data_IF_382910192203
#
_entry.id   IF_382910192203
#
_cell.length_a   1.000
_cell.length_b   1.000
_cell.length_c   1.000
_cell.angle_alpha   90.00
_cell.angle_beta   90.00
_cell.angle_gamma   90.00
#
_symmetry.space_group_name_H-M   'P 1'
#
loop_
_entity.id
_entity.type
_entity.pdbx_description
1 polymer ?
#
# COMPACT_ATOMS: atom_id res chain seq x y z
N UNK A 1 3.15 -30.54 59.22
CA UNK A 1 2.54 -30.86 57.84
C UNK A 1 1.85 -29.61 57.40
N UNK A 2 2.13 -29.44 55.35
CA UNK A 2 1.31 -29.06 55.06
C UNK A 2 0.82 -27.70 55.27
N UNK A 3 1.23 -26.20 54.93
CA UNK A 3 1.99 -25.92 53.88
C UNK A 3 0.88 -26.41 52.10
N UNK A 4 0.23 -25.54 51.47
CA UNK A 4 -0.20 -25.82 49.75
C UNK A 4 -1.54 -25.91 50.47
N UNK A 5 -2.58 -25.54 50.05
CA UNK A 5 -3.46 -25.46 49.24
C UNK A 5 -4.73 -24.07 48.90
N UNK A 6 -4.37 -23.45 47.81
CA UNK A 6 -5.14 -22.58 46.82
C UNK A 6 -5.42 -21.09 47.45
N UNK A 7 -4.50 -20.20 47.09
CA UNK A 7 -4.05 -18.99 46.87
C UNK A 7 -4.42 -18.66 45.45
N UNK A 8 -5.47 -19.63 44.68
CA UNK A 8 -5.51 -20.01 43.39
C UNK A 8 -6.99 -19.27 42.68
N UNK A 9 -7.31 -18.22 43.56
CA UNK A 9 -8.78 -17.32 43.07
C UNK A 9 -8.89 -16.02 42.27
N UNK A 10 -7.90 -15.68 42.42
CA UNK A 10 -7.79 -13.88 42.58
C UNK A 10 -6.54 -13.34 41.18
N UNK A 11 -6.00 -14.32 40.77
CA UNK A 11 -5.03 -13.67 39.57
C UNK A 11 -4.97 -14.53 38.37
N UNK A 12 -6.28 -14.03 37.68
CA UNK A 12 -6.36 -14.71 36.16
C UNK A 12 -7.65 -13.99 35.59
N UNK A 13 -7.38 -12.22 35.73
CA UNK A 13 -8.37 -11.62 35.08
C UNK A 13 -7.75 -10.22 34.72
N UNK A 14 -6.56 -10.25 34.29
CA UNK A 14 -5.85 -9.14 33.74
C UNK A 14 -4.83 -10.29 32.66
N UNK A 15 -5.20 -9.82 31.13
CA UNK A 15 -4.61 -10.24 29.65
C UNK A 15 -5.42 -11.29 29.20
N UNK A 16 -6.36 -11.40 28.77
CA UNK A 16 -6.21 -11.66 26.99
C UNK A 16 -7.57 -10.49 26.49
N UNK A 17 -7.60 -9.92 26.61
CA UNK A 17 -8.06 -8.85 25.33
C UNK A 17 -7.12 -8.43 24.38
N UNK A 18 -6.68 -9.59 23.56
CA UNK A 18 -5.26 -9.49 22.48
C UNK A 18 -6.23 -9.46 21.47
N UNK A 19 -6.88 -8.27 20.99
CA UNK A 19 -7.64 -7.78 19.85
C UNK A 19 -7.94 -8.96 18.86
N UNK A 20 -8.71 -9.34 18.34
CA UNK A 20 -9.18 -9.94 17.06
C UNK A 20 -9.03 -8.87 15.98
N UNK A 21 -7.92 -8.64 15.66
CA UNK A 21 -7.69 -7.95 14.44
C UNK A 21 -8.92 -8.61 13.26
N UNK A 22 -9.72 -8.16 13.18
CA UNK A 22 -10.77 -8.79 12.43
C UNK A 22 -9.89 -8.66 10.95
N UNK A 23 -8.99 -9.34 10.16
CA UNK A 23 -8.58 -9.87 8.88
C UNK A 23 -9.65 -9.20 7.77
N UNK A 24 -9.82 -7.55 8.04
CA UNK A 24 -10.78 -6.88 7.20
C UNK A 24 -10.46 -7.04 5.73
N UNK A 25 -10.50 -7.61 5.23
CA UNK A 25 -10.45 -8.23 3.68
C UNK A 25 -10.84 -6.56 2.74
N UNK A 26 -10.12 -6.09 2.19
CA UNK A 26 -10.00 -4.90 1.37
C UNK A 26 -11.12 -4.99 0.30
N UNK A 27 -12.19 -4.79 0.62
CA UNK A 27 -13.39 -4.82 -0.69
C UNK A 27 -13.87 -3.60 -1.04
N UNK A 28 -13.00 -3.43 -2.58
CA UNK A 28 -13.71 -1.77 -2.70
C UNK A 28 -15.08 -2.19 -3.73
N UNK A 29 -15.84 -1.13 -3.06
CA UNK A 29 -17.67 -0.85 -3.58
C UNK A 29 -17.09 -0.11 -4.94
N UNK A 30 -17.51 -0.63 -5.55
CA UNK A 30 -17.72 0.35 -7.41
C UNK A 30 -18.73 0.59 -7.69
N UNK A 31 -19.18 1.93 -7.49
CA UNK A 31 -19.98 2.46 -7.80
C UNK A 31 -20.25 2.56 -9.36
N UNK A 32 -20.67 1.56 -9.67
CA UNK A 32 -20.68 2.00 -11.44
C UNK A 32 -22.11 0.90 -12.23
N UNK A 33 -23.11 1.58 -12.15
CA UNK A 33 -24.15 0.48 -13.36
C UNK A 33 -25.00 -0.34 -12.52
N UNK A 34 -25.40 -0.03 -11.76
CA UNK A 34 -26.78 -1.18 -11.36
C UNK A 34 -26.72 -2.13 -10.18
N UNK A 35 -25.48 -2.91 -10.28
CA UNK A 35 -25.53 -3.66 -8.75
C UNK A 35 -23.98 -3.21 -8.02
N UNK A 36 -23.77 -3.61 -6.77
CA UNK A 36 -22.64 -3.73 -6.01
C UNK A 36 -22.08 -4.70 -6.04
N UNK A 37 -20.60 -4.44 -7.05
CA UNK A 37 -19.74 -5.49 -7.30
C UNK A 37 -19.08 -5.62 -5.87
N UNK A 38 -18.80 -6.49 -5.44
CA UNK A 38 -17.67 -6.86 -4.52
C UNK A 38 -16.79 -6.82 -5.31
N UNK A 39 -14.79 -6.42 -4.99
CA UNK A 39 -13.94 -7.09 -5.92
C UNK A 39 -13.20 -7.19 -4.68
N UNK A 40 -12.72 -8.50 -4.46
CA UNK A 40 -11.56 -9.01 -3.75
C UNK A 40 -10.45 -9.64 -4.62
N UNK A 41 -9.41 -9.12 -4.17
CA UNK A 41 -7.97 -10.10 -4.67
C UNK A 41 -7.70 -10.82 -3.51
N UNK A 42 -8.60 -11.76 -2.62
CA UNK A 42 -8.33 -12.81 -1.55
C UNK A 42 -7.04 -11.79 -0.68
N UNK A 43 -6.43 -10.90 -0.99
CA UNK A 43 -5.61 -10.48 0.52
C UNK A 43 -6.32 -9.72 1.22
N UNK A 44 -5.43 -10.10 2.44
CA UNK A 44 -5.13 -9.65 3.79
C UNK A 44 -4.60 -8.02 3.79
N UNK A 45 -5.06 -7.08 5.04
CA UNK A 45 -4.07 -5.83 5.37
C UNK A 45 -2.65 -6.68 5.48
N UNK A 46 -2.64 -7.64 6.19
CA UNK A 46 -1.45 -8.37 6.63
C UNK A 46 -0.43 -8.77 5.15
N UNK A 47 -0.74 -9.38 4.21
CA UNK A 47 -0.75 -9.73 3.08
C UNK A 47 0.19 -8.41 2.63
N UNK A 48 -0.40 -7.10 2.52
CA UNK A 48 -0.07 -6.02 1.38
C UNK A 48 1.04 -5.56 2.46
N UNK A 49 1.15 -5.09 3.50
CA UNK A 49 2.21 -5.00 4.65
C UNK A 49 2.99 -5.73 4.39
N UNK A 50 3.37 -7.25 4.26
CA UNK A 50 3.84 -8.21 4.23
C UNK A 50 4.87 -8.01 2.94
N UNK A 51 4.31 -7.63 1.94
CA UNK A 51 4.74 -7.35 0.43
C UNK A 51 5.44 -5.98 0.34
N UNK A 52 4.70 -4.98 1.17
CA UNK A 52 5.75 -4.08 1.19
C UNK A 52 7.12 -3.82 1.96
N UNK A 53 6.99 -4.81 3.41
CA UNK A 53 8.45 -4.68 3.76
C UNK A 53 9.22 -5.67 2.92
N UNK A 54 8.63 -6.31 1.80
CA UNK A 54 9.52 -7.31 1.03
C UNK A 54 10.39 -6.24 -0.21
N UNK A 55 9.08 -4.97 -0.53
CA UNK A 55 9.73 -4.82 -1.51
C UNK A 55 10.65 -3.51 -1.05
N UNK A 56 10.84 -3.19 -0.40
CA UNK A 56 11.92 -2.25 0.61
C UNK A 56 12.98 -3.33 1.39
N UNK A 57 12.98 -3.75 1.41
CA UNK A 57 13.46 -4.32 2.71
C UNK A 57 13.27 -3.99 4.08
N UNK A 58 12.08 -3.77 4.54
CA UNK A 58 12.14 -2.81 5.74
C UNK A 58 11.82 -4.34 6.77
N UNK A 59 12.29 -3.72 7.89
CA UNK A 59 12.34 -4.95 9.44
C UNK A 59 10.87 -4.12 10.09
N UNK A 60 10.23 -3.30 10.38
CA UNK A 60 9.13 -3.12 10.93
C UNK A 60 8.12 -2.19 9.72
N UNK A 61 6.88 -2.22 10.04
CA UNK A 61 5.91 -1.67 9.68
C UNK A 61 5.07 -0.88 10.85
N UNK A 62 4.76 0.64 10.95
CA UNK A 62 3.65 1.09 11.75
C UNK A 62 2.30 0.97 11.36
N UNK A 63 1.65 1.73 12.62
CA UNK A 63 0.09 1.80 12.05
C UNK A 63 0.05 2.65 10.54
N UNK A 64 -1.55 2.10 10.36
CA UNK A 64 -1.85 3.06 8.91
C UNK A 64 -1.94 3.91 9.21
N UNK A 65 -2.49 4.63 8.21
CA UNK A 65 -2.67 6.19 8.31
C UNK A 65 -3.76 6.47 7.02
N UNK A 66 -5.13 6.93 7.38
CA UNK A 66 -6.15 6.84 6.49
C UNK A 66 -6.24 8.05 6.39
N UNK A 67 -5.94 9.00 5.38
CA UNK A 67 -6.09 10.53 4.54
C UNK A 67 -7.45 10.83 4.84
N UNK A 68 -8.24 10.15 4.18
CA UNK A 68 -9.83 10.53 4.60
C UNK A 68 -10.16 9.76 5.55
N UNK A 69 -11.58 10.54 6.07
CA UNK A 69 -12.55 9.73 7.17
C UNK A 69 -13.32 8.68 6.67
N UNK A 70 -13.47 8.88 5.10
CA UNK A 70 -14.11 7.92 4.51
C UNK A 70 -13.33 6.32 4.34
N UNK A 71 -12.00 6.09 4.72
CA UNK A 71 -11.30 5.06 4.36
C UNK A 71 -10.44 4.22 3.29
N UNK A 72 -11.68 4.71 2.02
CA UNK A 72 -11.36 3.95 1.01
C UNK A 72 -10.43 4.11 -0.21
N UNK A 73 -9.51 5.48 0.00
CA UNK A 73 -8.32 5.49 -0.63
C UNK A 73 -7.29 5.71 -1.03
N UNK A 74 -6.19 5.58 -0.59
CA UNK A 74 -4.68 5.90 -0.53
C UNK A 74 -4.11 5.61 0.83
N UNK A 75 -4.22 4.81 1.49
CA UNK A 75 -4.22 4.80 2.65
C UNK A 75 -2.31 4.57 2.91
N UNK A 76 -1.52 4.87 3.81
CA UNK A 76 -0.15 4.73 4.23
C UNK A 76 0.25 4.40 5.27
N UNK A 77 1.07 3.61 5.31
CA UNK A 77 1.77 2.68 6.13
C UNK A 77 3.25 3.01 6.45
N UNK A 78 4.12 3.33 7.35
CA UNK A 78 5.00 4.20 7.39
C UNK A 78 5.94 2.40 7.66
N UNK A 79 7.45 2.60 7.21
CA UNK A 79 7.87 1.31 7.02
C UNK A 79 9.49 1.66 7.16
N UNK A 80 10.05 1.06 8.03
CA UNK A 80 11.36 0.96 8.96
C UNK A 80 12.58 -0.05 8.62
N UNK A 81 13.40 0.89 8.33
CA UNK A 81 14.61 -0.25 8.87
C UNK A 81 15.88 -0.14 9.97
N UNK A 82 16.24 -0.82 10.89
CA UNK A 82 17.40 -0.55 11.94
C UNK A 82 16.26 0.85 12.34
N UNK A 83 15.28 0.96 12.83
CA UNK A 83 15.06 2.21 13.50
C UNK A 83 14.23 3.50 12.91
N UNK A 84 15.03 3.56 11.26
CA UNK A 84 14.90 4.73 10.77
C UNK A 84 14.00 4.39 9.57
N UNK A 85 12.83 5.81 9.42
CA UNK A 85 11.80 5.45 8.48
C UNK A 85 12.60 5.36 6.83
N UNK A 86 12.23 4.46 6.29
CA UNK A 86 12.71 4.34 4.93
C UNK A 86 11.47 5.09 3.84
N UNK A 87 10.07 5.10 4.19
CA UNK A 87 9.07 5.98 3.24
C UNK A 87 7.72 5.06 3.88
N UNK A 88 6.80 5.36 3.14
CA UNK A 88 5.30 5.27 3.01
C UNK A 88 4.76 3.82 2.65
N UNK A 89 4.48 3.05 2.72
CA UNK A 89 3.64 1.92 1.65
C UNK A 89 2.64 2.48 1.70
N UNK A 90 1.40 1.98 0.42
CA UNK A 90 0.55 2.30 0.35
C UNK A 90 0.43 1.00 -1.25
N UNK A 91 -0.88 0.74 -0.83
CA UNK A 91 -1.44 -0.48 -2.05
C UNK A 91 -3.15 0.18 -2.75
N UNK A 92 -3.08 0.15 -3.87
CA UNK A 92 -4.29 0.40 -4.70
C UNK A 92 -4.62 -1.12 -4.69
N UNK A 93 -6.44 -1.56 -4.96
CA UNK A 93 -6.95 -2.46 -5.48
C UNK A 93 -7.22 -1.69 -6.53
N UNK A 94 -7.77 -2.23 -7.61
CA UNK A 94 -8.43 -1.27 -8.93
C UNK A 94 -9.02 -2.92 -9.97
N UNK A 95 -9.72 -2.04 -10.85
CA UNK A 95 -9.81 -3.24 -12.14
C UNK A 95 -9.42 -2.69 -13.62
N UNK A 96 -8.94 -3.75 -14.46
CA UNK A 96 -8.19 -3.47 -15.39
C UNK A 96 -9.19 -4.86 -16.00
N UNK A 97 -10.01 -4.74 -17.30
CA UNK A 97 -10.61 -5.35 -18.44
C UNK A 97 -11.48 -6.27 -17.33
N UNK A 98 -12.46 -6.00 -16.27
CA UNK A 98 -13.06 -6.93 -15.52
C UNK A 98 -12.23 -7.94 -14.81
N UNK A 99 -11.17 -7.51 -14.72
CA UNK A 99 -10.29 -8.36 -13.78
C UNK A 99 -9.95 -7.77 -12.12
N UNK A 100 -9.69 -7.87 -10.82
CA UNK A 100 -9.09 -7.62 -9.78
C UNK A 100 -7.69 -7.12 -10.43
N UNK A 101 -7.22 -6.27 -10.10
CA UNK A 101 -5.89 -6.16 -10.14
C UNK A 101 -5.39 -5.50 -8.71
N UNK A 102 -4.64 -5.65 -8.24
CA UNK A 102 -3.58 -4.60 -7.05
C UNK A 102 -1.61 -4.79 -7.22
N UNK A 103 -1.63 -3.18 -6.57
CA UNK A 103 -0.13 -3.10 -6.61
C UNK A 103 -0.07 -2.23 -5.23
N UNK A 104 1.09 -2.39 -5.47
CA UNK A 104 2.01 -1.37 -3.93
C UNK A 104 3.00 -0.66 -4.38
N UNK A 105 2.83 0.52 -3.89
CA UNK A 105 3.97 1.12 -3.90
C UNK A 105 4.82 1.86 -2.55
N UNK A 106 5.79 2.15 -2.91
CA UNK A 106 6.61 3.09 -1.38
C UNK A 106 6.89 4.43 -2.03
N UNK A 107 6.54 5.36 -1.14
CA UNK A 107 6.23 6.82 -1.76
C UNK A 107 7.28 7.34 -0.37
N UNK A 108 7.96 8.64 -0.26
CA UNK A 108 8.87 9.53 0.73
C UNK A 108 8.61 10.95 0.11
N UNK A 109 9.11 11.72 1.01
CA UNK A 109 9.89 13.18 0.49
C UNK A 109 11.18 12.78 -0.33
N UNK A 110 11.44 13.78 -1.69
CA UNK A 110 12.61 13.81 -1.96
C UNK A 110 13.70 13.96 -0.98
N UNK A 111 15.05 13.81 -1.26
CA UNK A 111 16.14 14.13 -0.12
C UNK A 111 15.71 13.57 1.35
N UNK A 112 14.52 13.19 1.79
CA UNK A 112 14.36 12.94 3.13
C UNK A 112 14.22 14.16 3.80
N UNK A 113 13.45 15.77 3.25
CA UNK A 113 13.28 16.73 3.85
C UNK A 113 12.08 17.79 3.29
N UNK A 114 11.70 18.13 4.42
CA UNK A 114 9.94 18.98 4.25
C UNK A 114 10.82 20.40 4.13
N UNK A 115 11.36 20.78 2.60
CA UNK A 115 11.76 21.94 2.12
C UNK A 115 10.38 22.60 1.73
N UNK A 116 9.60 23.57 1.13
CA UNK A 116 8.84 23.96 -0.02
C UNK A 116 8.69 23.51 -0.64
N UNK A 117 10.15 23.08 -1.61
CA UNK A 117 10.41 22.74 -2.64
C UNK A 117 10.78 20.84 -2.79
N UNK A 118 10.29 20.09 -2.02
CA UNK A 118 10.61 18.95 -1.66
C UNK A 118 9.17 18.44 -1.99
N UNK A 119 9.17 16.98 -3.01
CA UNK A 119 8.04 16.40 -3.69
C UNK A 119 8.25 15.29 -3.21
N UNK A 120 6.92 14.46 -3.45
CA UNK A 120 7.08 13.16 -3.04
C UNK A 120 7.17 12.65 -4.18
N UNK A 121 7.75 11.50 -4.04
CA UNK A 121 8.49 10.29 -4.89
C UNK A 121 8.03 8.99 -4.55
N UNK A 122 7.63 8.19 -5.99
CA UNK A 122 7.57 6.79 -5.83
C UNK A 122 9.20 6.78 -5.73
N UNK A 123 9.10 5.71 -4.57
CA UNK A 123 10.56 4.78 -4.29
C UNK A 123 11.05 3.51 -4.75
N UNK A 124 9.59 3.06 -4.76
CA UNK A 124 9.62 1.23 -5.45
C UNK A 124 8.08 1.10 -5.22
N UNK A 125 7.51 0.31 -6.48
CA UNK A 125 6.43 -0.33 -7.11
C UNK A 125 6.20 -1.91 -7.38
N UNK A 126 5.49 -2.71 -7.41
CA UNK A 126 5.05 -3.56 -7.81
C UNK A 126 3.84 -3.86 -8.36
N UNK A 127 3.36 -4.31 -9.36
CA UNK A 127 1.82 -4.98 -9.13
C UNK A 127 1.98 -6.60 -8.40
N UNK A 128 1.24 -6.67 -7.90
CA UNK A 128 1.03 -7.93 -6.74
C UNK A 128 0.16 -9.15 -8.12
N UNK A 129 -1.16 -8.74 -8.46
CA UNK A 129 -1.94 -9.83 -8.99
C UNK A 129 -1.63 -9.24 -10.59
N UNK A 130 -0.51 -8.55 -11.15
CA UNK A 130 -0.85 -8.53 -12.53
C UNK A 130 -0.45 -10.14 -12.90
N UNK A 131 -1.41 -10.29 -13.53
CA UNK A 131 -2.14 -11.62 -13.73
C UNK A 131 -0.95 -12.09 -14.62
N UNK A 132 -1.09 -14.03 -14.98
CA UNK A 132 0.15 -14.31 -15.75
C UNK A 132 0.13 -14.16 -16.98
N UNK A 133 -1.34 -13.16 -17.81
CA UNK A 133 -1.17 -12.55 -18.98
C UNK A 133 -0.16 -11.79 -19.48
N UNK A 134 0.11 -10.67 -18.15
CA UNK A 134 1.50 -9.60 -18.59
C UNK A 134 2.76 -9.63 -17.18
N UNK A 135 2.93 -10.89 -17.92
CA UNK A 135 4.21 -11.47 -16.43
C UNK A 135 5.47 -10.46 -17.00
N UNK A 136 5.74 -9.47 -17.97
CA UNK A 136 6.48 -8.66 -18.27
C UNK A 136 6.65 -7.69 -17.46
N UNK A 137 5.07 -7.29 -16.77
CA UNK A 137 4.57 -5.76 -15.93
C UNK A 137 5.99 -6.37 -14.32
N UNK A 138 6.18 -7.36 -14.31
CA UNK A 138 7.33 -7.71 -12.78
C UNK A 138 9.02 -7.24 -13.03
N UNK A 139 9.30 -7.13 -14.34
CA UNK A 139 10.30 -7.14 -14.88
C UNK A 139 11.11 -5.21 -14.04
N UNK A 140 11.78 -5.55 -13.69
CA UNK A 140 12.73 -4.75 -13.01
C UNK A 140 12.93 -3.25 -14.45
N UNK A 141 12.96 -3.65 -15.31
CA UNK A 141 13.19 -2.59 -16.60
C UNK A 141 11.93 -2.11 -16.55
N UNK A 142 10.57 -2.25 -16.46
CA UNK A 142 9.49 -1.79 -16.36
C UNK A 142 9.49 -0.80 -15.47
N UNK A 143 9.45 -1.42 -13.89
CA UNK A 143 9.26 -1.31 -12.59
C UNK A 143 10.06 0.21 -12.37
N UNK A 144 11.42 0.16 -12.43
CA UNK A 144 11.94 1.10 -12.95
C UNK A 144 12.17 2.44 -13.27
N UNK A 145 11.02 2.50 -14.28
CA UNK A 145 10.41 3.59 -15.30
C UNK A 145 9.81 4.87 -14.64
N UNK A 146 9.57 4.18 -13.35
CA UNK A 146 8.24 4.95 -12.07
C UNK A 146 8.90 5.63 -11.18
N UNK A 147 10.14 4.93 -10.70
CA UNK A 147 11.35 5.10 -9.78
C UNK A 147 11.46 6.47 -9.98
N UNK A 148 11.46 7.42 -8.66
CA UNK A 148 11.81 9.04 -8.49
C UNK A 148 10.36 9.63 -8.99
N UNK A 149 9.41 8.90 -9.79
CA UNK A 149 8.12 10.05 -10.25
C UNK A 149 7.82 10.83 -9.17
N UNK A 150 7.11 11.92 -9.86
CA UNK A 150 6.70 12.92 -8.69
C UNK A 150 5.71 13.05 -9.37
N UNK A 151 4.84 14.20 -8.78
CA UNK A 151 3.41 15.33 -9.11
C UNK A 151 3.69 16.07 -10.72
N UNK A 152 5.05 16.12 -10.82
CA UNK A 152 5.46 17.03 -12.46
C UNK A 152 5.63 15.75 -13.86
N UNK A 153 6.07 14.44 -13.14
CA UNK A 153 6.27 13.63 -14.04
C UNK A 153 5.26 13.13 -15.09
N UNK A 154 5.68 13.46 -16.04
CA UNK A 154 3.95 13.36 -17.49
C UNK A 154 4.44 11.63 -17.69
N UNK A 155 3.06 11.14 -18.44
CA UNK A 155 3.25 10.11 -19.12
C UNK A 155 3.79 10.13 -20.14
N UNK A 156 4.72 9.30 -20.86
CA UNK A 156 5.43 9.45 -22.46
C UNK A 156 4.92 7.90 -22.53
N UNK A 157 3.61 7.71 -23.65
CA UNK A 157 3.57 6.95 -24.62
C UNK A 157 4.48 5.82 -25.26
N UNK A 158 5.70 6.00 -25.50
CA UNK A 158 6.78 5.84 -26.42
C UNK A 158 7.53 5.12 -25.05
N UNK A 159 7.39 5.53 -24.72
CA UNK A 159 8.53 4.71 -23.21
C UNK A 159 8.23 3.90 -21.94
N UNK A 160 6.66 4.52 -21.76
CA UNK A 160 5.89 3.85 -20.72
C UNK A 160 4.84 2.93 -21.04
N UNK A 161 4.41 3.01 -21.93
CA UNK A 161 3.20 1.50 -22.61
C UNK A 161 4.66 0.00 -22.70
N UNK A 162 3.76 -0.95 -22.34
CA UNK A 162 4.09 -2.32 -22.27
C UNK A 162 3.53 -2.74 -23.40
N UNK A 163 3.92 -3.51 -24.44
CA UNK A 163 3.38 -4.04 -25.63
C UNK A 163 2.61 -4.68 -25.25
N UNK A 164 1.05 -5.08 -25.48
CA UNK A 164 0.23 -5.65 -24.91
C UNK A 164 -0.56 -5.07 -23.77
N UNK A 165 0.01 -4.35 -23.17
CA UNK A 165 -0.16 -4.02 -21.57
C UNK A 165 -0.65 -2.77 -21.46
N UNK A 166 -1.65 -1.84 -22.39
CA UNK A 166 -1.55 -0.51 -22.56
C UNK A 166 -2.02 0.11 -21.13
N UNK A 167 -3.77 -0.53 -21.04
CA UNK A 167 -4.77 0.17 -19.94
C UNK A 167 -3.53 -0.14 -18.68
N UNK A 168 -3.15 -1.32 -18.22
CA UNK A 168 -2.31 -1.64 -17.11
C UNK A 168 -1.41 -0.63 -17.27
N UNK A 169 -0.88 -0.45 -18.02
CA UNK A 169 0.01 0.59 -18.00
C UNK A 169 -0.12 2.25 -17.40
N UNK A 170 -1.12 2.82 -18.19
CA UNK A 170 -2.02 3.73 -18.06
C UNK A 170 -2.56 3.89 -16.82
N UNK A 171 -3.28 2.63 -16.08
CA UNK A 171 -3.80 2.51 -15.20
C UNK A 171 -2.97 3.34 -13.68
N UNK A 172 -1.79 1.73 -13.92
CA UNK A 172 -0.83 2.07 -12.97
C UNK A 172 -0.19 3.60 -12.57
N UNK A 173 0.59 3.88 -13.92
CA UNK A 173 1.01 5.21 -13.40
C UNK A 173 -0.05 6.49 -13.12
N UNK A 174 -1.60 6.46 -13.47
CA UNK A 174 -2.26 7.12 -13.18
C UNK A 174 -2.78 6.94 -11.16
N UNK A 175 -2.93 5.71 -10.85
CA UNK A 175 -3.09 5.42 -9.65
C UNK A 175 -1.62 5.82 -8.81
N UNK A 176 -0.50 5.79 -9.42
CA UNK A 176 0.94 6.40 -8.64
C UNK A 176 0.83 7.94 -8.33
N UNK A 177 0.31 8.41 -9.41
CA UNK A 177 -0.01 10.05 -9.48
C UNK A 177 -1.16 10.19 -8.80
N UNK A 178 -1.80 9.38 -8.36
CA UNK A 178 -2.92 9.83 -7.17
C UNK A 178 -2.66 9.81 -6.06
N UNK A 179 -1.65 8.42 -5.50
CA UNK A 179 -0.56 8.26 -4.73
C UNK A 179 0.08 9.47 -4.16
N UNK A 180 0.89 9.86 -5.00
CA UNK A 180 1.27 11.29 -4.74
C UNK A 180 0.72 12.46 -4.37
N UNK A 181 -0.50 12.33 -5.28
CA UNK A 181 -1.62 13.62 -4.99
C UNK A 181 -1.70 13.67 -3.49
N UNK A 182 -2.33 12.07 -2.86
CA UNK A 182 -3.10 12.55 -1.60
C UNK A 182 -1.60 12.23 -0.75
N UNK A 183 -0.73 11.99 -1.05
CA UNK A 183 0.61 12.01 -0.17
C UNK A 183 1.32 13.26 -0.03
N UNK A 184 0.93 14.24 -1.03
CA UNK A 184 1.48 15.55 -0.69
C UNK A 184 0.49 16.68 -0.36
N UNK A 185 -0.76 16.49 0.12
CA UNK A 185 -1.55 17.12 0.57
C UNK A 185 -2.40 16.71 1.60
N UNK A 186 -3.05 15.63 2.06
CA UNK A 186 -3.77 14.81 2.90
C UNK A 186 -2.87 13.97 3.73
N UNK A 187 -2.00 13.62 3.30
CA UNK A 187 -0.77 11.96 3.81
C UNK A 187 0.13 12.39 5.47
N UNK A 188 0.59 11.69 5.77
CA UNK A 188 1.37 11.63 6.84
C UNK A 188 2.30 12.66 7.08
N UNK A 189 3.07 13.20 6.16
CA UNK A 189 3.36 14.58 5.79
C UNK A 189 3.41 15.78 5.30
N UNK A 190 1.52 15.88 5.12
CA UNK A 190 1.20 16.99 4.40
C UNK A 190 1.44 18.06 5.64
N UNK A 191 0.89 19.73 5.32
CA UNK A 191 0.63 20.93 6.03
C UNK A 191 -0.83 20.91 6.53
#
# INVERSE_FOLDING_TARGET
MKKSLVVSLFLVFVLTFSGMAFATTHTLDVVGGGEKQELSTGRTVEDYVTALKELVGADEAGDIFYPEEDEVKYLFVPLYKDGNLIGYGSWVNTIIYSHPEDFIAVVSMANNSKSKESMGVIKKWKPLDANDHHPEMKQEEFLSRYYGMTLESSFNPEVDIISGSTISSQTFYFEMKNMLLVFEQFGPEAE
#
